data_IF_917757038345
#
_entry.id   IF_917757038345
#
_cell.length_a   1.000
_cell.length_b   1.000
_cell.length_c   1.000
_cell.angle_alpha   90.00
_cell.angle_beta   90.00
_cell.angle_gamma   90.00
#
_symmetry.space_group_name_H-M   'P 1'
#
loop_
_entity.id
_entity.type
_entity.pdbx_description
1 polymer ?
#
# COMPACT_ATOMS: atom_id res chain seq x y z
N UNK A 1 4.66 34.57 5.48
CA UNK A 1 3.98 34.51 3.80
C UNK A 1 5.11 34.16 3.22
N UNK A 2 4.42 32.77 2.44
CA UNK A 2 5.61 32.69 1.51
C UNK A 2 4.39 31.86 0.35
N UNK A 3 3.67 32.85 -0.30
CA UNK A 3 2.54 32.40 -1.60
C UNK A 3 3.22 32.48 -3.26
N UNK A 4 4.37 31.67 -3.44
CA UNK A 4 4.48 31.65 -4.35
C UNK A 4 5.12 30.32 -4.65
N UNK A 5 4.45 28.85 -4.91
CA UNK A 5 4.27 27.69 -5.81
C UNK A 5 3.39 27.38 -5.78
N UNK A 6 1.95 27.91 -6.43
CA UNK A 6 0.85 27.58 -7.02
C UNK A 6 0.79 27.66 -8.37
N UNK A 7 1.62 26.77 -9.25
CA UNK A 7 1.66 27.02 -10.98
C UNK A 7 2.15 25.43 -11.23
N UNK A 8 1.81 24.99 -11.80
CA UNK A 8 1.43 23.82 -12.50
C UNK A 8 1.70 22.48 -12.65
N UNK A 9 0.63 21.59 -12.52
CA UNK A 9 -0.01 20.07 -13.00
C UNK A 9 -1.47 20.58 -13.68
N UNK A 10 -1.37 21.76 -15.10
CA UNK A 10 -2.63 20.79 -15.84
C UNK A 10 -2.12 19.55 -15.98
N UNK A 11 -2.69 18.71 -15.54
CA UNK A 11 -2.94 16.89 -16.60
C UNK A 11 -4.67 17.25 -16.62
N UNK A 12 -5.05 17.97 -17.87
CA UNK A 12 -6.19 17.14 -18.67
C UNK A 12 -6.09 16.05 -19.23
N UNK A 13 -6.87 15.00 -18.03
CA UNK A 13 -7.17 13.71 -18.77
C UNK A 13 -8.31 13.46 -18.04
N UNK A 14 -9.33 13.85 -19.13
CA UNK A 14 -10.67 13.35 -19.40
C UNK A 14 -10.53 11.94 -20.47
N UNK A 15 -10.21 10.83 -19.42
CA UNK A 15 -10.66 9.66 -20.16
C UNK A 15 -11.76 8.88 -19.92
N UNK A 16 -13.03 8.83 -20.28
CA UNK A 16 -13.79 7.75 -19.91
C UNK A 16 -13.18 6.11 -19.55
N UNK A 17 -12.56 5.93 -18.24
CA UNK A 17 -11.46 4.37 -18.20
C UNK A 17 -12.94 3.97 -17.73
N UNK A 18 -13.81 2.80 -18.09
CA UNK A 18 -14.77 2.23 -18.10
C UNK A 18 -14.02 1.07 -17.25
N UNK A 19 -13.74 1.23 -15.92
CA UNK A 19 -13.42 -0.06 -14.90
C UNK A 19 -14.27 -0.69 -14.72
N UNK A 20 -14.07 -2.57 -15.52
CA UNK A 20 -14.86 -3.06 -14.48
C UNK A 20 -14.06 -3.62 -13.08
N UNK A 21 -14.90 -3.16 -12.01
CA UNK A 21 -14.52 -3.69 -10.55
C UNK A 21 -14.85 -5.24 -10.44
N UNK A 22 -13.69 -5.83 -10.61
CA UNK A 22 -13.66 -7.29 -9.97
C UNK A 22 -13.77 -7.23 -8.19
N UNK A 23 -14.45 -7.84 -7.63
CA UNK A 23 -14.88 -8.01 -6.26
C UNK A 23 -13.64 -8.94 -5.70
N UNK A 24 -12.41 -9.13 -5.53
CA UNK A 24 -11.59 -9.54 -5.20
C UNK A 24 -11.08 -9.15 -3.49
N UNK A 25 -11.84 -9.60 -2.50
CA UNK A 25 -11.57 -9.16 -1.32
C UNK A 25 -11.14 -9.96 -0.70
N UNK A 26 -9.68 -9.40 -0.30
CA UNK A 26 -8.46 -9.58 0.62
C UNK A 26 -8.58 -8.65 1.38
N UNK A 27 -8.63 -8.61 2.74
CA UNK A 27 -8.76 -7.08 3.66
C UNK A 27 -7.41 -6.46 4.21
N UNK A 28 -6.55 -5.41 2.65
CA UNK A 28 -5.52 -4.85 2.85
C UNK A 28 -5.41 -3.38 2.84
N UNK A 29 -7.18 -2.91 3.52
CA UNK A 29 -7.85 -1.90 3.22
C UNK A 29 -6.93 -0.91 4.38
N UNK A 30 -6.84 -1.37 5.56
CA UNK A 30 -6.61 -0.50 6.82
C UNK A 30 -5.48 0.25 7.10
N UNK A 31 -4.22 -0.09 6.04
CA UNK A 31 -3.11 0.52 6.24
C UNK A 31 -3.33 1.42 5.43
N UNK A 32 -4.07 1.53 4.21
CA UNK A 32 -3.78 2.77 3.17
C UNK A 32 -4.59 3.91 3.60
N UNK A 33 -6.10 3.63 4.05
CA UNK A 33 -6.76 4.52 4.95
C UNK A 33 -6.04 5.80 5.87
N UNK A 34 -5.13 5.04 6.93
CA UNK A 34 -4.35 6.17 7.40
C UNK A 34 -3.06 6.72 6.44
N UNK A 35 -2.85 6.29 5.58
CA UNK A 35 -1.90 7.03 4.74
C UNK A 35 -2.91 8.15 4.28
N UNK A 36 -3.40 7.60 3.32
CA UNK A 36 -4.61 8.92 2.78
C UNK A 36 -4.88 10.37 3.77
N UNK A 37 -5.16 9.79 5.18
CA UNK A 37 -5.27 10.48 6.25
C UNK A 37 -3.85 11.40 6.61
N UNK A 38 -2.96 10.68 6.84
CA UNK A 38 -2.05 11.64 6.96
C UNK A 38 -1.49 12.99 5.77
N UNK A 39 -1.72 11.84 4.87
CA UNK A 39 -1.24 12.68 3.53
C UNK A 39 -1.99 14.15 4.03
N UNK A 40 -3.58 14.16 3.72
CA UNK A 40 -4.30 15.05 3.98
C UNK A 40 -3.82 15.81 4.87
N UNK A 41 -3.65 15.58 6.03
CA UNK A 41 -3.31 16.37 7.07
C UNK A 41 -1.82 17.73 7.05
N UNK A 42 -1.02 16.69 6.18
CA UNK A 42 0.08 17.61 6.18
C UNK A 42 0.20 18.19 4.90
N UNK A 43 -0.50 17.81 4.41
CA UNK A 43 -0.53 18.66 2.69
C UNK A 43 -2.13 19.48 2.13
N UNK A 44 -2.55 19.65 3.93
CA UNK A 44 -4.04 20.54 3.76
C UNK A 44 -5.32 20.01 2.57
N UNK A 45 -5.17 18.84 2.78
CA UNK A 45 -6.07 18.50 0.92
C UNK A 45 -7.36 18.57 1.73
N UNK A 46 -8.00 18.72 0.71
CA UNK A 46 -10.03 19.25 0.83
C UNK A 46 -10.30 18.44 0.80
N UNK A 47 -11.73 17.51 0.68
CA UNK A 47 -12.23 16.32 0.80
C UNK A 47 -12.28 15.81 -0.68
N UNK A 48 -12.25 16.99 -1.64
CA UNK A 48 -12.37 16.16 -3.19
C UNK A 48 -11.14 15.34 -3.54
N UNK A 49 -9.77 16.43 -3.00
CA UNK A 49 -8.58 16.27 -3.18
C UNK A 49 -8.24 14.72 -2.14
N UNK A 50 -8.70 14.41 -1.25
CA UNK A 50 -8.65 13.28 -0.73
C UNK A 50 -9.71 11.85 -1.11
N UNK A 51 -10.67 12.51 -1.59
CA UNK A 51 -11.57 11.31 -2.28
C UNK A 51 -10.82 10.97 -3.61
N UNK A 52 -10.30 11.42 -4.49
CA UNK A 52 -9.55 11.65 -5.83
C UNK A 52 -8.04 10.60 -5.26
N UNK A 53 -7.52 10.68 -4.01
CA UNK A 53 -6.53 10.34 -3.61
C UNK A 53 -6.95 8.44 -3.80
N UNK A 54 -7.62 8.92 -2.46
CA UNK A 54 -8.15 7.40 -2.14
C UNK A 54 -8.46 6.06 -3.27
N UNK A 55 -9.33 6.41 -4.03
CA UNK A 55 -9.09 6.03 -5.81
C UNK A 55 -8.14 5.77 -6.34
N UNK A 56 -7.03 6.42 -6.39
CA UNK A 56 -5.94 6.52 -7.09
C UNK A 56 -5.03 5.34 -6.49
N UNK A 57 -4.89 5.12 -4.65
CA UNK A 57 -4.51 4.35 -4.01
C UNK A 57 -4.76 2.77 -4.03
N UNK A 58 -6.68 2.80 -4.16
CA UNK A 58 -7.36 1.50 -4.12
C UNK A 58 -7.20 0.88 -5.25
N UNK A 59 -7.04 1.80 -6.98
CA UNK A 59 -6.57 1.01 -8.04
C UNK A 59 -5.50 0.59 -8.03
N UNK A 60 -4.22 1.30 -7.50
CA UNK A 60 -2.58 0.71 -7.18
C UNK A 60 -2.66 -0.44 -6.91
N UNK A 61 -3.47 -0.95 -5.44
CA UNK A 61 -3.60 -1.54 -4.79
C UNK A 61 -3.79 -2.97 -5.55
N UNK A 62 -5.35 -2.65 -6.38
CA UNK A 62 -5.71 -4.21 -7.11
C UNK A 62 -4.85 -3.98 -8.56
N UNK A 63 -4.11 -3.19 -8.92
CA UNK A 63 -3.06 -3.11 -9.69
C UNK A 63 -1.77 -4.57 -9.56
N UNK A 64 -1.25 -3.95 -7.88
CA UNK A 64 -0.55 -4.72 -6.99
C UNK A 64 -0.89 -6.25 -7.00
N UNK A 65 -1.99 -6.52 -6.89
CA UNK A 65 -2.24 -7.66 -6.47
C UNK A 65 -2.39 -8.42 -7.69
N UNK A 66 -3.30 -8.30 -8.96
CA UNK A 66 -2.89 -8.99 -10.23
C UNK A 66 -1.27 -9.09 -10.31
N UNK A 67 -0.79 -8.11 -10.24
CA UNK A 67 0.94 -8.33 -10.89
C UNK A 67 1.65 -9.10 -9.57
N UNK A 68 1.22 -9.30 -8.37
CA UNK A 68 1.58 -10.53 -6.88
C UNK A 68 1.06 -11.83 -7.43
N UNK A 69 -0.05 -12.00 -7.94
CA UNK A 69 -0.32 -12.62 -8.55
C UNK A 69 0.07 -13.61 -9.69
N UNK A 70 0.58 -12.89 -10.75
CA UNK A 70 0.97 -13.01 -12.02
C UNK A 70 1.96 -13.32 -11.86
N UNK A 71 3.49 -12.68 -11.09
CA UNK A 71 4.52 -13.13 -10.95
C UNK A 71 4.87 -14.86 -10.07
N UNK A 72 3.61 -15.02 -9.29
CA UNK A 72 3.83 -15.87 -8.45
C UNK A 72 3.65 -17.31 -9.98
N UNK A 73 2.33 -17.15 -10.37
CA UNK A 73 2.17 -18.02 -11.69
C UNK A 73 3.49 -18.13 -12.44
N UNK A 74 4.61 -17.05 -12.65
CA UNK A 74 5.54 -17.09 -13.37
C UNK A 74 6.50 -17.78 -12.42
N UNK A 75 6.70 -17.53 -11.39
CA UNK A 75 7.67 -18.56 -10.60
C UNK A 75 7.51 -19.81 -10.53
N UNK A 76 5.95 -20.29 -10.79
CA UNK A 76 6.06 -21.94 -10.68
C UNK A 76 5.89 -22.35 -12.45
N UNK A 77 6.67 -21.34 -13.23
CA UNK A 77 6.79 -22.22 -14.28
C UNK A 77 8.29 -22.44 -14.30
N UNK A 78 9.29 -21.82 -13.06
CA UNK A 78 10.28 -22.68 -13.58
C UNK A 78 11.05 -22.62 -12.15
N UNK A 79 10.17 -22.75 -11.16
CA UNK A 79 10.61 -23.89 -9.51
C UNK A 79 9.62 -24.78 -9.35
N UNK A 80 10.38 -25.82 -8.76
CA UNK A 80 9.90 -26.73 -8.75
C UNK A 80 8.57 -26.98 -7.68
N UNK A 81 7.81 -27.64 -6.98
CA UNK A 81 6.70 -27.60 -6.15
C UNK A 81 7.98 -27.37 -4.39
N UNK A 82 8.63 -28.20 -4.30
CA UNK A 82 9.69 -27.98 -3.09
C UNK A 82 10.04 -26.85 -2.81
N UNK A 83 10.44 -26.29 -4.18
CA UNK A 83 11.66 -24.72 -4.04
C UNK A 83 10.54 -23.42 -3.89
N UNK A 84 8.95 -23.68 -4.42
CA UNK A 84 7.98 -22.81 -3.93
C UNK A 84 7.30 -22.83 -2.76
N UNK A 85 7.56 -24.49 -2.04
CA UNK A 85 6.95 -24.16 -0.95
C UNK A 85 8.27 -23.74 0.18
N UNK A 86 9.58 -23.59 -0.12
CA UNK A 86 10.63 -23.54 0.78
C UNK A 86 11.15 -21.43 0.42
N UNK A 87 10.40 -20.82 -0.61
CA UNK A 87 10.17 -19.39 -0.74
C UNK A 87 9.00 -19.30 0.06
N UNK A 88 8.20 -19.92 0.14
CA UNK A 88 6.99 -19.08 1.17
C UNK A 88 7.16 -19.50 2.17
N UNK A 89 8.18 -20.64 2.60
CA UNK A 89 8.58 -20.61 4.27
C UNK A 89 9.83 -19.33 4.74
N UNK A 90 10.13 -18.93 3.62
CA UNK A 90 11.66 -18.02 3.77
C UNK A 90 10.76 -16.33 3.93
N UNK A 91 9.71 -16.18 3.38
CA UNK A 91 8.33 -14.80 3.09
C UNK A 91 8.16 -15.25 4.01
N UNK A 92 7.53 -16.15 4.88
CA UNK A 92 6.85 -15.96 6.54
C UNK A 92 7.66 -16.16 7.17
N UNK A 93 9.09 -16.59 7.37
CA UNK A 93 10.00 -16.02 8.33
C UNK A 93 10.59 -14.72 8.42
N UNK A 94 10.47 -14.15 7.14
CA UNK A 94 11.26 -12.61 7.22
C UNK A 94 9.96 -11.63 7.81
N UNK A 95 8.77 -11.86 7.50
CA UNK A 95 7.61 -11.43 7.93
C UNK A 95 7.52 -11.39 9.24
N UNK A 96 7.63 -12.61 9.67
CA UNK A 96 7.64 -13.16 11.60
C UNK A 96 8.83 -12.18 12.43
N UNK A 97 9.80 -12.22 11.68
CA UNK A 97 10.93 -11.59 11.95
C UNK A 97 10.67 -9.41 12.35
N UNK A 98 10.01 -9.30 11.02
CA UNK A 98 10.12 -8.01 10.85
C UNK A 98 8.49 -7.61 12.07
N UNK A 99 7.23 -8.64 12.07
CA UNK A 99 6.29 -8.23 13.13
C UNK A 99 6.99 -8.17 14.41
N UNK A 100 8.04 -9.08 14.67
CA UNK A 100 8.80 -9.15 15.94
C UNK A 100 9.38 -7.85 16.57
N UNK A 101 10.37 -7.59 15.28
CA UNK A 101 11.08 -6.25 15.86
C UNK A 101 10.60 -4.99 15.66
N UNK A 102 9.34 -4.77 15.21
CA UNK A 102 8.22 -3.78 15.24
C UNK A 102 7.67 -3.88 16.74
N UNK A 103 7.17 -5.03 17.12
CA UNK A 103 6.71 -4.93 18.83
C UNK A 103 7.62 -5.04 19.57
N UNK A 104 9.02 -5.25 19.44
CA UNK A 104 10.34 -4.82 20.33
C UNK A 104 10.29 -2.77 20.86
N UNK A 105 9.88 -2.48 18.92
CA UNK A 105 10.42 -1.20 18.97
C UNK A 105 8.85 -0.20 19.79
N UNK A 106 7.85 -1.28 19.35
CA UNK A 106 6.83 -0.33 20.19
C UNK A 106 6.81 -0.87 21.90
N UNK A 107 7.43 -1.32 22.03
CA UNK A 107 7.33 -1.77 23.68
C UNK A 107 8.07 -0.74 24.04
N UNK A 108 9.54 -1.06 23.27
CA UNK A 108 10.64 0.11 23.89
C UNK A 108 10.25 1.41 24.05
N UNK A 109 9.30 2.09 22.68
CA UNK A 109 8.69 3.37 22.72
C UNK A 109 7.98 3.62 24.30
N UNK A 110 6.92 2.71 24.29
CA UNK A 110 6.48 2.91 25.55
C UNK A 110 7.35 3.14 26.78
N UNK A 111 8.08 2.44 27.17
CA UNK A 111 9.09 2.03 28.41
C UNK A 111 9.56 3.41 28.43
N UNK A 112 10.03 3.72 27.72
CA UNK A 112 10.46 5.31 27.41
C UNK A 112 9.85 6.64 27.71
N UNK A 113 8.57 6.64 27.20
CA UNK A 113 7.03 7.19 27.56
C UNK A 113 6.74 7.43 29.10
N UNK A 114 7.35 6.17 29.74
CA UNK A 114 6.66 6.03 31.18
C UNK A 114 7.66 6.24 32.60
N UNK A 115 8.80 7.02 32.37
CA UNK A 115 10.00 7.01 32.79
C UNK A 115 10.04 8.72 32.73
#
# INVERSE_FOLDING_TARGET
MNKKIITIIALALAFPLTVAAFPGGHDGGRHQGNKVEHMAKQLDLNAEQKSKLEVIFKEQQEKREALRQESRLRMQEVLTAEQMTKLDAIKKDHQEKWQKRHEERKNQKQNESQK
#
